data_IF_918625631867
#
_entry.id   IF_918625631867
#
_cell.length_a   1.000
_cell.length_b   1.000
_cell.length_c   1.000
_cell.angle_alpha   90.00
_cell.angle_beta   90.00
_cell.angle_gamma   90.00
#
_symmetry.space_group_name_H-M   'P 1'
#
loop_
_entity.id
_entity.type
_entity.pdbx_description
1 polymer ?
#
# COMPACT_ATOMS: atom_id res chain seq x y z
N UNK A 1 -4.18 7.61 -8.30
CA UNK A 1 -5.10 7.02 -7.62
C UNK A 1 -5.27 5.38 -7.25
N UNK A 2 -4.97 4.42 -7.77
CA UNK A 2 -4.98 3.10 -7.03
C UNK A 2 -3.50 3.08 -6.01
N UNK A 3 -2.31 3.97 -6.34
CA UNK A 3 -1.24 3.60 -5.65
C UNK A 3 -1.03 4.46 -4.39
N UNK A 4 -2.22 5.24 -4.00
CA UNK A 4 -2.51 5.75 -2.87
C UNK A 4 -3.46 5.21 -2.12
N UNK A 5 -4.57 4.65 -2.93
CA UNK A 5 -5.49 3.91 -1.93
C UNK A 5 -5.41 2.45 -1.64
N UNK A 6 -4.21 1.68 -1.99
CA UNK A 6 -3.72 0.85 -1.70
C UNK A 6 -2.66 0.91 -0.59
N UNK A 7 -2.02 2.05 -0.40
CA UNK A 7 -1.29 2.45 0.79
C UNK A 7 -1.77 2.99 1.86
N UNK A 8 -3.27 3.63 1.44
CA UNK A 8 -3.83 4.34 2.51
C UNK A 8 -4.87 2.89 3.14
N UNK A 9 -5.14 2.15 2.09
CA UNK A 9 -5.32 0.41 2.73
C UNK A 9 -4.49 -0.70 3.90
N UNK A 10 -3.32 -0.43 3.09
CA UNK A 10 -2.18 -0.76 4.15
C UNK A 10 -2.30 -0.12 5.53
N UNK A 11 -2.34 0.95 5.36
CA UNK A 11 -1.54 2.26 6.69
C UNK A 11 -3.55 1.47 7.85
N UNK A 12 -4.39 1.63 7.06
CA UNK A 12 -5.39 1.04 7.79
C UNK A 12 -5.19 -0.12 8.50
N UNK A 13 -4.84 -0.97 7.44
CA UNK A 13 -5.15 -2.45 8.02
C UNK A 13 -3.84 -2.05 9.29
N UNK A 14 -2.67 -1.79 9.20
CA UNK A 14 -1.61 -2.03 10.14
C UNK A 14 -2.30 -1.28 11.34
N UNK A 15 -2.68 -0.11 11.83
CA UNK A 15 -3.66 0.61 12.56
C UNK A 15 -4.15 0.00 13.37
N UNK A 16 -5.17 -0.85 12.35
CA UNK A 16 -6.34 -1.90 12.48
C UNK A 16 -5.54 -3.25 13.38
N UNK A 17 -4.51 -3.68 12.84
CA UNK A 17 -4.17 -4.72 13.66
C UNK A 17 -3.30 -4.50 15.43
N UNK A 18 -2.79 -3.32 15.61
CA UNK A 18 -2.33 -2.90 16.74
C UNK A 18 -3.19 -2.05 17.49
N UNK A 19 -4.58 -2.38 16.86
CA UNK A 19 -5.29 -1.96 18.03
C UNK A 19 -6.20 -3.25 19.25
N UNK A 20 -6.20 -2.30 19.79
CA UNK A 20 -6.85 -4.05 21.34
C UNK A 20 -7.94 -4.19 20.71
N UNK A 21 -8.61 -4.32 19.66
CA UNK A 21 -10.08 -4.71 19.34
C UNK A 21 -10.14 -6.07 18.68
N UNK A 22 -8.80 -6.75 18.57
CA UNK A 22 -8.83 -7.68 17.94
C UNK A 22 -8.14 -9.26 18.85
N UNK A 23 -9.11 -10.35 18.52
CA UNK A 23 -9.02 -11.24 19.67
C UNK A 23 -7.60 -12.31 18.98
N UNK A 24 -8.18 -12.44 17.18
CA UNK A 24 -7.12 -13.17 16.52
C UNK A 24 -6.69 -12.29 15.12
N UNK A 25 -5.29 -12.28 15.25
CA UNK A 25 -4.93 -10.89 14.19
C UNK A 25 -4.49 -11.93 13.27
N UNK A 26 -4.10 -13.23 12.92
CA UNK A 26 -3.70 -13.86 12.06
C UNK A 26 -4.15 -13.77 10.67
N UNK A 27 -5.32 -13.83 10.40
CA UNK A 27 -6.09 -13.72 8.98
C UNK A 27 -5.91 -11.92 8.44
N UNK A 28 -5.54 -11.34 9.61
CA UNK A 28 -5.43 -9.75 9.55
C UNK A 28 -4.31 -9.97 8.91
N UNK A 29 -2.71 -10.13 9.20
CA UNK A 29 -1.50 -9.98 9.12
C UNK A 29 -1.69 -10.87 7.91
N UNK A 30 -1.99 -12.21 6.91
CA UNK A 30 -2.16 -12.77 6.05
C UNK A 30 -2.69 -11.52 4.98
N UNK A 31 -3.85 -11.05 5.45
CA UNK A 31 -4.60 -10.39 4.44
C UNK A 31 -3.33 -8.92 4.18
N UNK A 32 -2.90 -8.42 5.16
CA UNK A 32 -1.92 -7.22 5.34
C UNK A 32 -0.82 -7.84 4.59
N UNK A 33 -0.54 -8.93 4.45
CA UNK A 33 0.92 -9.20 3.47
C UNK A 33 0.88 -9.37 1.82
N UNK A 34 -0.55 -9.36 1.89
CA UNK A 34 -1.04 -9.52 0.19
C UNK A 34 -0.74 -8.51 -0.24
N UNK A 35 -2.05 -7.44 0.62
CA UNK A 35 -1.27 -6.14 0.11
C UNK A 35 -0.28 -5.18 -0.02
N UNK A 36 0.43 -5.32 0.72
CA UNK A 36 1.95 -5.48 1.16
C UNK A 36 2.77 -5.93 -0.57
N UNK A 37 2.42 -6.75 -0.76
CA UNK A 37 2.98 -7.52 -2.00
C UNK A 37 2.39 -6.99 -2.99
N UNK A 38 1.02 -7.19 -3.42
CA UNK A 38 0.43 -6.32 -3.80
C UNK A 38 0.99 -4.67 -4.74
N UNK A 39 1.64 -4.02 -3.45
CA UNK A 39 1.91 -2.70 -3.47
C UNK A 39 3.09 -2.62 -4.22
N UNK A 40 4.10 -3.64 -3.68
CA UNK A 40 5.68 -3.80 -4.42
C UNK A 40 5.34 -4.15 -6.00
N UNK A 41 4.41 -4.69 -6.46
CA UNK A 41 4.16 -5.09 -7.42
C UNK A 41 3.67 -3.84 -8.36
N UNK A 42 2.54 -3.36 -8.13
CA UNK A 42 2.13 -1.85 -8.39
C UNK A 42 3.59 -0.55 -8.38
N UNK A 43 4.20 -0.83 -7.69
CA UNK A 43 5.86 0.30 -7.27
C UNK A 43 6.10 0.44 -8.94
N UNK A 44 6.56 -0.82 -9.03
CA UNK A 44 7.69 -2.10 -10.37
C UNK A 44 6.79 -1.32 -11.44
N UNK A 45 5.15 -1.99 -11.69
CA UNK A 45 4.69 -1.26 -12.79
C UNK A 45 4.55 0.61 -12.64
N UNK A 46 4.37 0.79 -11.76
CA UNK A 46 4.53 2.50 -12.08
C UNK A 46 5.75 3.33 -12.44
N UNK A 47 7.25 2.65 -11.77
CA UNK A 47 7.96 3.24 -12.32
C UNK A 47 8.81 3.40 -13.59
N UNK A 48 7.92 2.18 -14.51
CA UNK A 48 8.13 1.82 -15.54
C UNK A 48 7.30 2.82 -16.16
N UNK A 49 6.05 2.50 -16.29
CA UNK A 49 4.95 3.53 -16.58
C UNK A 49 5.83 5.20 -17.17
N UNK A 50 6.04 5.67 -15.58
CA UNK A 50 6.97 6.80 -15.61
C UNK A 50 7.60 6.88 -16.38
N UNK A 51 8.31 6.41 -16.70
CA UNK A 51 9.41 6.34 -17.27
C UNK A 51 9.17 6.89 -18.89
N UNK A 52 7.85 6.38 -19.19
CA UNK A 52 7.53 6.72 -20.34
C UNK A 52 6.29 7.83 -20.67
N UNK A 53 5.47 8.12 -19.51
CA UNK A 53 4.94 9.34 -19.42
C UNK A 53 5.29 10.48 -17.93
N UNK A 54 5.72 11.76 -18.83
CA UNK A 54 6.23 12.56 -17.71
C UNK A 54 5.25 13.23 -16.86
N UNK A 55 4.18 13.21 -17.09
CA UNK A 55 2.94 14.13 -16.99
C UNK A 55 2.55 13.03 -15.06
N UNK A 56 3.16 11.71 -14.93
CA UNK A 56 2.68 11.22 -13.47
C UNK A 56 3.61 11.76 -12.37
N UNK A 57 2.83 12.03 -11.24
CA UNK A 57 2.96 12.37 -10.36
C UNK A 57 4.53 11.27 -9.94
N UNK A 58 4.90 11.94 -9.05
CA UNK A 58 6.40 11.10 -8.58
C UNK A 58 5.87 10.25 -7.71
N UNK A 59 6.41 8.77 -7.44
CA UNK A 59 5.83 7.83 -6.90
C UNK A 59 5.64 7.97 -5.49
N UNK A 60 6.75 8.81 -5.01
CA UNK A 60 6.97 9.16 -3.43
C UNK A 60 5.75 10.34 -3.10
N UNK A 61 5.70 10.98 -3.59
CA UNK A 61 3.94 11.82 -3.25
C UNK A 61 3.03 11.25 -3.44
N UNK A 62 2.85 10.13 -4.17
CA UNK A 62 1.81 8.99 -3.84
C UNK A 62 1.43 7.83 -2.73
N UNK A 63 2.31 7.58 -1.86
CA UNK A 63 2.65 6.99 -1.16
C UNK A 63 2.66 7.88 0.29
N UNK A 64 1.71 7.59 1.16
CA UNK A 64 2.14 8.26 2.70
C UNK A 64 3.01 7.57 3.40
N UNK A 65 3.95 8.17 4.08
CA UNK A 65 4.28 6.53 5.15
C UNK A 65 4.04 7.82 6.28
N UNK A 66 3.28 6.88 7.26
CA UNK A 66 2.60 7.23 8.45
C UNK A 66 4.06 7.41 9.60
#
# INVERSE_FOLDING_TARGET
>A
MLVSALNDAITYNEKFLHSETIDDVSDYEEHLVFLENCLGWLEREYKINAAENPNLLPYNDLVRRA
#
